data_IF_868291528781
#
_entry.id   IF_868291528781
#
_cell.length_a   1.000
_cell.length_b   1.000
_cell.length_c   1.000
_cell.angle_alpha   90.00
_cell.angle_beta   90.00
_cell.angle_gamma   90.00
#
_symmetry.space_group_name_H-M   'P 1'
#
loop_
_entity.id
_entity.type
_entity.pdbx_description
1 polymer ?
#
# COMPACT_ATOMS: atom_id res chain seq x y z
N UNK A 1 -8.39 5.89 -14.61
CA UNK A 1 -7.75 4.45 -14.18
C UNK A 1 -7.94 4.04 -12.91
N UNK A 2 -7.98 2.94 -12.49
CA UNK A 2 -8.12 2.43 -11.04
C UNK A 2 -7.06 2.28 -10.07
N UNK A 3 -7.55 2.78 -8.93
CA UNK A 3 -6.10 2.43 -7.75
C UNK A 3 -6.70 1.23 -6.67
N UNK A 4 -6.52 0.24 -6.51
CA UNK A 4 -7.34 -0.57 -5.40
C UNK A 4 -5.86 0.01 -4.16
N UNK A 5 -6.98 -0.62 -2.92
CA UNK A 5 -5.89 -0.30 -1.85
C UNK A 5 -6.14 -1.71 -0.94
N UNK A 6 -5.21 -2.32 -0.23
CA UNK A 6 -5.54 -3.41 0.46
C UNK A 6 -5.22 -3.67 1.47
N UNK A 7 -4.99 -4.26 2.88
CA UNK A 7 -4.72 -4.43 3.93
C UNK A 7 -4.44 -5.88 4.63
N UNK A 8 -3.45 -6.44 4.53
CA UNK A 8 -3.45 -7.93 4.96
C UNK A 8 -4.08 -8.65 6.23
N UNK A 9 -4.25 -7.12 7.49
CA UNK A 9 -4.43 -7.20 8.91
C UNK A 9 -5.90 -8.10 9.28
N UNK A 10 -5.65 -8.97 9.70
CA UNK A 10 -7.31 -9.83 10.09
C UNK A 10 -8.03 -10.40 8.87
N UNK A 11 -6.81 -10.48 7.84
CA UNK A 11 -7.94 -11.42 6.86
C UNK A 11 -6.95 -12.63 6.14
N UNK A 12 -7.62 -13.63 6.18
CA UNK A 12 -7.02 -15.02 5.64
C UNK A 12 -6.73 -15.02 4.56
N UNK A 13 -6.04 -15.97 3.87
CA UNK A 13 -5.38 -15.83 2.61
C UNK A 13 -5.70 -15.74 1.42
N UNK A 14 -7.19 -16.39 1.63
CA UNK A 14 -8.29 -17.32 0.87
C UNK A 14 -8.96 -15.37 0.48
N UNK A 15 -9.38 -15.30 1.85
CA UNK A 15 -9.98 -13.35 1.83
C UNK A 15 -9.57 -12.78 0.92
N UNK A 16 -7.61 -12.51 1.02
CA UNK A 16 -6.93 -11.62 0.55
C UNK A 16 -6.76 -11.78 -0.87
N UNK A 17 -6.70 -12.95 -1.36
CA UNK A 17 -6.20 -13.18 -2.81
C UNK A 17 -7.76 -13.42 -3.65
N UNK A 18 -9.00 -13.54 -3.09
CA UNK A 18 -10.52 -13.79 -3.59
C UNK A 18 -10.67 -12.58 -3.27
N UNK A 19 -10.22 -11.14 -3.01
CA UNK A 19 -10.67 -9.65 -2.89
C UNK A 19 -9.90 -9.35 -4.52
N UNK A 20 -8.65 -9.64 -4.40
CA UNK A 20 -7.89 -9.19 -5.65
C UNK A 20 -8.08 -9.67 -6.88
N UNK A 21 -7.99 -11.36 -6.87
CA UNK A 21 -8.60 -11.46 -8.47
C UNK A 21 -10.11 -11.18 -8.67
N UNK A 22 -11.21 -10.96 -7.69
CA UNK A 22 -12.29 -10.55 -7.88
C UNK A 22 -12.45 -8.76 -8.94
N UNK A 23 -11.52 -8.46 -7.92
CA UNK A 23 -11.44 -6.68 -8.66
C UNK A 23 -10.54 -6.80 -9.87
N UNK A 24 -10.31 -7.92 -10.35
CA UNK A 24 -9.32 -7.74 -11.75
C UNK A 24 -8.31 -6.65 -11.27
N UNK A 25 -7.18 -7.02 -10.00
CA UNK A 25 -5.51 -6.43 -9.71
C UNK A 25 -4.87 -7.22 -11.03
N UNK A 26 -4.38 -6.13 -11.46
CA UNK A 26 -3.03 -6.22 -12.55
C UNK A 26 -1.85 -6.87 -11.66
N UNK A 27 -1.31 -5.73 -10.18
CA UNK A 27 -0.23 -5.56 -9.70
C UNK A 27 -0.67 -5.17 -7.89
N UNK A 28 0.19 -5.84 -7.37
CA UNK A 28 0.47 -5.45 -5.70
C UNK A 28 1.91 -4.59 -6.20
N UNK A 29 1.36 -3.31 -5.24
CA UNK A 29 2.22 -2.33 -4.75
C UNK A 29 2.48 -2.42 -3.53
N UNK A 30 3.72 -3.53 -2.68
CA UNK A 30 4.13 -3.45 -1.41
C UNK A 30 4.53 -2.17 -1.11
N UNK A 31 3.60 -1.42 0.14
CA UNK A 31 4.03 -0.17 0.27
C UNK A 31 4.69 0.13 2.22
N UNK A 32 5.07 -1.02 2.66
CA UNK A 32 5.09 -1.58 3.37
C UNK A 32 7.27 -1.26 4.06
N UNK A 33 7.16 -0.30 5.11
CA UNK A 33 8.50 -0.45 5.27
C UNK A 33 9.19 -1.64 5.78
N UNK A 34 8.83 -2.60 6.21
CA UNK A 34 8.84 -4.15 6.74
C UNK A 34 8.11 -4.94 6.31
N UNK A 35 8.60 -5.60 5.43
CA UNK A 35 7.93 -6.70 4.81
C UNK A 35 8.08 -8.20 4.74
N UNK A 36 8.44 -8.70 6.21
CA UNK A 36 9.36 -10.05 6.13
C UNK A 36 8.78 -10.29 7.83
N UNK A 37 7.95 -9.67 7.80
CA UNK A 37 7.14 -9.81 9.65
C UNK A 37 6.42 -11.43 9.67
N UNK A 38 6.39 -11.94 10.39
CA UNK A 38 5.39 -13.06 10.68
C UNK A 38 4.26 -13.28 10.80
N UNK A 39 3.41 -11.58 10.87
CA UNK A 39 2.39 -11.88 11.17
C UNK A 39 1.10 -12.82 10.46
N UNK A 40 1.35 -12.69 9.33
CA UNK A 40 0.89 -13.67 8.62
C UNK A 40 1.69 -14.06 7.32
N UNK A 41 2.06 -15.14 7.18
CA UNK A 41 3.36 -15.88 6.83
C UNK A 41 2.89 -15.77 4.92
N UNK A 42 1.96 -15.74 4.48
CA UNK A 42 1.47 -15.47 3.22
C UNK A 42 1.84 -14.28 2.45
N UNK A 43 2.31 -13.57 3.49
CA UNK A 43 2.71 -12.06 2.71
C UNK A 43 4.25 -11.57 3.24
N UNK A 44 5.05 -12.64 3.45
CA UNK A 44 6.34 -12.49 3.65
C UNK A 44 6.48 -12.43 2.01
N UNK A 45 8.00 -11.21 1.72
CA UNK A 45 8.03 -10.60 0.54
C UNK A 45 8.26 -11.98 -0.99
N UNK A 46 9.02 -12.93 -0.27
CA UNK A 46 9.15 -13.85 -1.69
C UNK A 46 7.77 -14.86 -1.67
N UNK A 47 7.38 -15.55 -0.23
CA UNK A 47 6.21 -16.22 -0.54
C UNK A 47 4.72 -15.55 -1.14
N UNK A 48 4.72 -14.10 -1.10
CA UNK A 48 3.51 -13.18 -1.42
C UNK A 48 3.53 -13.06 -2.98
N UNK A 49 4.78 -12.17 -2.97
CA UNK A 49 5.46 -12.76 -4.67
C UNK A 49 4.91 -14.05 -5.75
N UNK A 50 5.28 -15.09 -5.13
CA UNK A 50 4.66 -16.37 -5.62
C UNK A 50 3.56 -16.44 -5.85
N UNK A 51 2.50 -16.36 -4.79
CA UNK A 51 1.40 -16.49 -4.52
C UNK A 51 0.43 -15.82 -5.51
N UNK A 52 1.09 -14.57 -5.49
CA UNK A 52 0.26 -13.35 -6.44
C UNK A 52 0.35 -13.85 -7.97
N UNK A 53 0.91 -14.62 -8.16
CA UNK A 53 1.57 -15.30 -9.91
C UNK A 53 0.79 -16.38 -9.96
N UNK A 54 0.76 -17.42 -8.86
CA UNK A 54 0.50 -18.63 -8.76
C UNK A 54 -1.11 -18.95 -8.86
N UNK A 55 -1.76 -17.74 -8.05
CA UNK A 55 -3.21 -17.80 -7.70
C UNK A 55 -4.03 -16.89 -8.58
N UNK A 56 -3.79 -15.61 -8.99
CA UNK A 56 -4.23 -14.84 -9.63
C UNK A 56 -3.45 -14.27 -10.86
N UNK A 57 -2.44 -14.52 -11.21
CA UNK A 57 -1.31 -13.76 -12.05
C UNK A 57 -1.03 -12.39 -11.79
N UNK A 58 -0.73 -12.59 -10.62
CA UNK A 58 -0.80 -10.57 -10.19
C UNK A 58 0.88 -10.36 -10.25
N UNK A 59 1.26 -9.08 -10.72
CA UNK A 59 2.41 -9.01 -10.88
C UNK A 59 2.85 -8.10 -9.22
N UNK A 60 3.98 -8.51 -8.63
CA UNK A 60 4.33 -7.91 -7.44
C UNK A 60 5.76 -6.71 -7.75
N UNK A 61 5.77 -5.60 -7.09
CA UNK A 61 6.38 -4.62 -7.00
C UNK A 61 6.92 -4.64 -5.42
N UNK A 62 7.73 -4.05 -4.88
CA UNK A 62 7.92 -3.60 -3.57
C UNK A 62 8.68 -2.14 -3.30
N UNK A 63 7.91 -1.15 -3.30
CA UNK A 63 8.03 0.36 -3.56
C UNK A 63 8.70 0.93 -2.07
N UNK A 64 9.32 1.12 -1.10
CA UNK A 64 9.21 1.34 0.21
C UNK A 64 9.38 3.08 0.50
N UNK A 65 10.10 3.70 -0.97
CA UNK A 65 9.80 5.01 -1.30
C UNK A 65 8.38 5.44 -0.90
N UNK A 66 7.63 4.57 -0.95
CA UNK A 66 5.92 4.84 -0.42
C UNK A 66 5.54 4.69 0.93
N UNK A 67 6.66 4.11 1.91
CA UNK A 67 6.43 3.63 3.19
C UNK A 67 6.82 5.25 3.69
N UNK A 68 6.21 5.06 5.27
CA UNK A 68 6.16 6.30 6.18
C UNK A 68 7.64 5.56 6.80
N UNK A 69 8.54 7.10 7.12
CA UNK A 69 9.72 6.65 7.84
C UNK A 69 9.57 5.86 8.92
N UNK A 70 10.66 5.05 9.32
CA UNK A 70 10.86 4.31 10.94
C UNK A 70 10.64 5.46 12.09
N UNK A 71 11.33 6.56 12.06
CA UNK A 71 10.67 7.75 12.66
C UNK A 71 9.46 7.89 12.98
N UNK A 72 8.16 8.14 12.04
CA UNK A 72 7.26 8.43 11.80
C UNK A 72 6.37 7.57 12.63
N UNK A 73 6.32 6.22 12.26
CA UNK A 73 5.67 5.18 12.33
C UNK A 73 5.98 4.91 14.41
N UNK A 74 7.36 5.08 14.55
CA UNK A 74 7.70 4.89 16.14
C UNK A 74 7.25 6.06 16.66
N UNK A 75 6.98 7.47 16.35
CA UNK A 75 6.11 8.18 16.65
C UNK A 75 4.92 7.88 16.94
N UNK A 76 4.24 7.79 15.96
CA UNK A 76 2.98 7.86 15.88
C UNK A 76 2.41 6.20 17.23
N UNK A 77 3.22 5.38 16.82
CA UNK A 77 2.93 3.97 17.76
C UNK A 77 3.49 4.22 19.18
N UNK A 78 4.47 5.20 19.25
CA UNK A 78 4.53 6.09 20.93
C UNK A 78 3.69 6.38 21.50
N UNK A 79 2.76 7.01 20.72
CA UNK A 79 2.18 8.34 21.26
C UNK A 79 2.68 9.07 21.04
N UNK A 80 3.57 9.51 20.72
CA UNK A 80 4.50 10.69 21.01
C UNK A 80 3.56 11.76 20.01
N UNK A 81 3.29 11.48 18.84
CA UNK A 81 2.86 12.19 17.65
C UNK A 81 1.25 12.16 17.88
N UNK A 82 0.15 12.60 17.28
CA UNK A 82 -1.06 12.09 16.85
C UNK A 82 -1.02 11.62 15.43
N UNK A 83 -2.39 11.39 15.19
CA UNK A 83 -2.89 11.23 13.64
C UNK A 83 -2.68 12.52 12.80
N UNK A 84 -3.14 13.37 13.57
CA UNK A 84 -3.34 14.37 12.34
C UNK A 84 -1.41 15.08 11.96
N UNK A 85 -0.79 15.09 13.33
CA UNK A 85 0.96 15.41 13.05
C UNK A 85 0.95 14.15 11.94
N UNK A 86 0.87 12.77 12.35
CA UNK A 86 1.17 11.62 11.09
C UNK A 86 0.90 11.96 9.40
N UNK A 87 0.14 12.59 9.42
CA UNK A 87 -0.95 12.98 8.21
C UNK A 87 0.25 14.13 7.79
N UNK A 88 0.09 15.04 8.65
CA UNK A 88 0.74 16.30 7.91
C UNK A 88 2.16 15.93 7.61
N UNK A 89 3.26 14.90 8.57
CA UNK A 89 4.62 14.52 8.29
C UNK A 89 4.58 13.78 6.79
N UNK A 90 3.90 12.83 7.12
CA UNK A 90 3.63 11.64 5.84
C UNK A 90 3.36 12.33 4.17
N UNK A 91 2.73 13.53 4.08
CA UNK A 91 1.79 14.37 2.76
C UNK A 91 3.68 14.65 2.78
N UNK A 92 4.25 15.22 3.63
CA UNK A 92 5.69 16.08 3.20
C UNK A 92 6.44 15.36 2.84
N UNK A 93 6.68 13.85 3.45
CA UNK A 93 7.57 13.19 3.08
C UNK A 93 7.28 12.44 2.22
N UNK A 94 6.21 12.45 1.52
CA UNK A 94 5.57 12.18 -0.54
C UNK A 94 6.33 13.51 -1.17
N UNK A 95 6.18 14.33 -1.02
CA UNK A 95 6.05 15.85 -1.88
C UNK A 95 7.72 15.45 -1.66
N UNK A 96 8.84 15.51 -0.84
CA UNK A 96 9.79 15.58 -0.73
C UNK A 96 10.92 14.49 -1.25
N UNK A 97 10.41 13.13 -1.71
CA UNK A 97 10.51 12.13 -2.32
C UNK A 97 10.54 12.77 -3.73
N UNK A 98 10.99 13.27 -4.54
CA UNK A 98 10.93 13.76 -6.12
C UNK A 98 10.94 12.46 -6.90
N UNK A 99 11.63 11.52 -6.64
CA UNK A 99 11.44 9.97 -7.13
C UNK A 99 9.67 9.47 -7.54
N UNK A 100 8.71 10.49 -6.75
CA UNK A 100 7.70 9.82 -6.84
C UNK A 100 6.89 11.02 -8.27
N UNK A 101 7.12 12.03 -8.63
CA UNK A 101 7.34 12.71 -9.52
C UNK A 101 7.64 11.95 -11.00
N UNK A 102 8.59 11.04 -10.99
CA UNK A 102 9.19 10.49 -12.05
C UNK A 102 8.45 9.20 -12.49
N UNK A 103 7.59 8.36 -11.52
CA UNK A 103 6.90 7.17 -12.29
C UNK A 103 5.72 6.92 -13.31
N UNK A 104 6.03 6.09 -13.79
CA UNK A 104 4.68 6.66 -15.14
C UNK A 104 3.23 6.19 -14.90
N UNK A 105 2.13 6.86 -14.93
CA UNK A 105 1.33 6.56 -14.09
C UNK A 105 0.66 5.78 -14.57
N UNK A 106 1.18 4.67 -15.67
CA UNK A 106 0.61 3.26 -16.11
C UNK A 106 0.62 2.62 -15.35
N UNK A 107 2.02 2.64 -14.05
CA UNK A 107 2.37 2.16 -13.13
C UNK A 107 1.23 1.35 -12.17
N UNK A 108 0.10 2.87 -11.49
CA UNK A 108 -1.00 2.54 -10.46
C UNK A 108 -2.31 2.21 -11.10
N UNK A 109 -2.30 1.50 -12.98
CA UNK A 109 -3.54 1.72 -13.40
C UNK A 109 -3.60 -0.01 -12.65
N UNK A 110 -4.96 -0.55 -12.16
CA UNK A 110 -5.56 -1.14 -11.91
C UNK A 110 -4.49 -2.10 -10.66
N UNK A 111 -3.52 -1.51 -10.37
CA UNK A 111 -2.71 -1.67 -8.93
C UNK A 111 -3.47 -1.86 -7.79
N UNK A 112 -2.79 -2.50 -7.11
CA UNK A 112 -3.09 -1.81 -5.56
C UNK A 112 -2.41 -1.82 -4.94
N UNK A 113 -2.19 -0.36 -3.84
CA UNK A 113 -1.52 -0.55 -2.56
C UNK A 113 -1.81 -1.53 -1.47
N UNK A 114 -0.77 -1.96 -0.80
CA UNK A 114 -1.00 -3.16 0.11
C UNK A 114 -0.28 -2.79 1.56
N UNK A 115 -0.79 -2.28 2.63
CA UNK A 115 0.16 -1.98 3.91
C UNK A 115 -0.61 -3.27 5.16
N UNK A 116 -0.49 -2.89 6.26
CA UNK A 116 -0.42 -3.97 7.29
C UNK A 116 -1.91 -3.89 7.88
N UNK A 117 -2.25 -2.88 8.28
CA UNK A 117 -3.52 -2.49 8.68
C UNK A 117 -4.84 -2.67 8.18
N UNK A 118 -5.74 -3.48 8.87
CA UNK A 118 -7.14 -3.75 8.49
C UNK A 118 -7.75 -3.02 7.99
N UNK A 119 -7.94 -1.64 8.39
CA UNK A 119 -8.59 -0.30 7.31
C UNK A 119 -8.12 0.67 7.01
N UNK A 120 -8.41 1.32 5.85
CA UNK A 120 -7.94 2.65 5.42
C UNK A 120 -8.22 3.81 6.55
N UNK A 121 -9.03 3.68 7.27
CA UNK A 121 -9.02 5.12 8.23
C UNK A 121 -7.85 5.58 8.73
N UNK A 122 -7.14 5.17 9.55
CA UNK A 122 -5.75 5.08 9.82
C UNK A 122 -4.56 4.64 9.37
N UNK A 123 -4.37 4.37 8.14
CA UNK A 123 -3.31 4.03 7.18
C UNK A 123 -2.37 4.91 6.00
N UNK A 124 -1.14 4.81 6.08
CA UNK A 124 -0.43 5.29 5.48
C UNK A 124 -1.07 5.10 4.20
N UNK A 125 -1.64 4.24 3.42
CA UNK A 125 -1.89 3.07 1.79
C UNK A 125 -3.14 4.15 1.92
N UNK A 126 -3.89 4.76 2.71
CA UNK A 126 -5.08 5.99 2.29
C UNK A 126 -4.30 6.92 1.95
N UNK A 127 -3.74 7.77 2.75
CA UNK A 127 -3.11 9.02 2.33
C UNK A 127 -2.14 9.03 1.36
N UNK A 128 -1.81 7.90 0.83
CA UNK A 128 -0.92 7.75 -0.62
C UNK A 128 -1.91 7.65 -1.72
N UNK A 129 -2.89 6.90 -1.65
CA UNK A 129 -3.67 6.53 -2.69
C UNK A 129 -4.74 8.10 -2.73
N UNK A 130 -4.42 8.94 -1.76
CA UNK A 130 -5.48 10.11 -1.81
C UNK A 130 -4.20 11.68 -2.66
N UNK A 131 -3.37 10.95 -2.21
CA UNK A 131 -1.89 12.17 -2.83
C UNK A 131 -1.82 11.57 -4.10
N UNK A 132 -1.77 10.16 -4.50
CA UNK A 132 -1.62 9.89 -6.21
C UNK A 132 -2.82 10.15 -6.83
N UNK A 133 -4.39 10.10 -6.10
CA UNK A 133 -5.36 11.23 -6.83
C UNK A 133 -5.49 12.65 -7.09
N UNK A 134 -5.13 13.28 -6.10
CA UNK A 134 -4.49 14.58 -6.45
C UNK A 134 -3.53 14.72 -7.85
N UNK A 135 -2.92 14.23 -7.86
CA UNK A 135 -1.48 14.16 -9.06
C UNK A 135 -1.78 13.61 -10.74
N UNK A 136 -3.24 12.65 -9.76
CA UNK A 136 -2.61 12.06 -11.53
C UNK A 136 -4.51 12.31 -11.42
N UNK A 137 -4.74 12.95 -12.99
CA UNK A 137 -6.27 13.03 -13.09
C UNK A 137 -7.01 11.86 -13.70
N UNK A 138 -8.43 11.75 -13.23
CA UNK A 138 -8.91 10.43 -13.54
C UNK A 138 -8.58 9.18 -12.84
N UNK A 139 -8.15 9.14 -11.90
CA UNK A 139 -7.61 7.96 -10.54
C UNK A 139 -8.93 8.12 -9.31
N UNK A 140 -9.40 7.00 -9.73
CA UNK A 140 -9.96 6.54 -8.66
C UNK A 140 -9.92 5.31 -7.67
N UNK A 141 -9.85 6.08 -6.87
CA UNK A 141 -9.71 5.12 -4.99
C UNK A 141 -10.41 3.71 -4.77
N UNK A 142 -10.41 2.37 -4.40
CA UNK A 142 -11.34 1.25 -4.28
C UNK A 142 -10.65 0.97 -3.06
N UNK A 143 -11.21 0.62 -2.11
CA UNK A 143 -10.45 0.15 -0.57
C UNK A 143 -11.07 -1.27 -0.46
N UNK A 144 -10.25 -2.16 -1.06
CA UNK A 144 -10.84 -3.86 -0.59
C UNK A 144 -10.54 -4.14 0.59
#
# INVERSE_FOLDING_TARGET
>A
MILYTIGFGKKTAQEFFTLLHKNGVKRVIDIRLNNVSQLAGYTKKADLAYFLKAIADIEYIHLPEFAPTKQLLDGYKGKKISWREYETEYAYILEERASLNQLDNSLFDGACLLCSEPTPKQCHRRLLAEYLAEKINGLRIVHL
#
